data_IF_287277009638
#
_entry.id   IF_287277009638
#
_cell.length_a   1.000
_cell.length_b   1.000
_cell.length_c   1.000
_cell.angle_alpha   90.00
_cell.angle_beta   90.00
_cell.angle_gamma   90.00
#
_symmetry.space_group_name_H-M   'P 1'
#
loop_
_entity.id
_entity.type
_entity.pdbx_description
1 polymer ?
#
# COMPACT_ATOMS: atom_id res chain seq x y z
N UNK A 1 -37.58 -23.77 29.56
CA UNK A 1 -36.23 -24.24 28.97
C UNK A 1 -35.00 -25.09 29.26
N UNK A 2 -35.10 -26.58 29.27
CA UNK A 2 -34.48 -27.61 29.94
C UNK A 2 -32.83 -26.44 29.56
N UNK A 3 -31.80 -26.70 30.43
CA UNK A 3 -30.49 -26.35 30.87
C UNK A 3 -29.88 -26.66 29.98
N UNK A 4 -30.03 -27.51 29.33
CA UNK A 4 -29.02 -28.09 28.23
C UNK A 4 -29.47 -27.31 26.98
N UNK A 5 -30.56 -26.99 26.52
CA UNK A 5 -31.07 -26.01 24.97
C UNK A 5 -30.08 -25.24 25.03
N UNK A 6 -29.43 -24.06 25.62
CA UNK A 6 -28.84 -23.26 26.33
C UNK A 6 -27.18 -23.49 25.31
N UNK A 7 -26.72 -24.15 26.32
CA UNK A 7 -25.30 -24.70 25.62
C UNK A 7 -24.95 -25.05 24.28
N UNK A 8 -26.28 -25.56 23.66
CA UNK A 8 -26.50 -26.29 22.01
C UNK A 8 -26.52 -25.22 21.59
N UNK A 9 -27.29 -23.94 21.47
CA UNK A 9 -27.60 -22.74 20.94
C UNK A 9 -26.12 -22.14 21.03
N UNK A 10 -25.00 -21.98 22.07
CA UNK A 10 -24.17 -21.50 22.00
C UNK A 10 -23.19 -21.95 20.86
N UNK A 11 -22.98 -23.35 21.07
CA UNK A 11 -22.07 -23.97 20.06
C UNK A 11 -22.44 -23.60 18.72
N UNK A 12 -23.98 -23.82 18.19
CA UNK A 12 -24.01 -24.15 16.75
C UNK A 12 -24.24 -22.40 16.48
N UNK A 13 -24.35 -21.72 17.44
CA UNK A 13 -23.86 -20.25 16.85
C UNK A 13 -22.51 -19.58 16.97
N UNK A 14 -21.81 -20.58 17.44
CA UNK A 14 -20.28 -20.36 17.82
C UNK A 14 -19.72 -21.13 16.10
N UNK A 15 -19.97 -22.41 16.25
CA UNK A 15 -19.52 -22.66 14.39
C UNK A 15 -20.08 -22.24 13.82
N UNK A 16 -21.21 -21.50 13.30
CA UNK A 16 -21.71 -20.53 12.23
C UNK A 16 -20.73 -19.86 12.35
N UNK A 17 -20.37 -19.12 12.98
CA UNK A 17 -19.30 -18.14 12.75
C UNK A 17 -18.17 -18.65 12.56
N UNK A 18 -17.97 -19.44 12.85
CA UNK A 18 -16.28 -20.13 12.00
C UNK A 18 -16.65 -20.41 11.06
N UNK A 19 -17.38 -20.84 10.70
CA UNK A 19 -17.79 -21.06 9.84
C UNK A 19 -17.88 -20.06 8.37
N UNK A 20 -18.73 -19.10 8.89
CA UNK A 20 -18.71 -17.88 7.97
C UNK A 20 -17.49 -17.23 7.91
N UNK A 21 -16.71 -17.04 8.93
CA UNK A 21 -15.48 -16.22 8.80
C UNK A 21 -14.55 -17.36 7.93
N UNK A 22 -14.22 -18.58 7.85
CA UNK A 22 -13.49 -19.29 6.79
C UNK A 22 -13.89 -19.44 5.36
N UNK A 23 -14.95 -18.97 5.18
CA UNK A 23 -15.82 -18.73 3.95
C UNK A 23 -15.43 -17.73 3.24
N UNK A 24 -15.48 -16.47 4.03
CA UNK A 24 -15.29 -14.98 3.93
C UNK A 24 -13.84 -14.69 3.75
N UNK A 25 -12.99 -15.56 4.22
CA UNK A 25 -11.29 -15.84 4.08
C UNK A 25 -11.21 -16.74 2.22
N UNK A 26 -11.96 -17.30 2.63
CA UNK A 26 -11.51 -17.85 0.73
C UNK A 26 -12.09 -17.34 0.15
N UNK A 27 -13.32 -16.53 -0.24
CA UNK A 27 -13.54 -15.43 -1.03
C UNK A 27 -12.59 -14.81 -1.17
N UNK A 28 -11.65 -13.78 -0.36
CA UNK A 28 -10.93 -12.95 -0.21
C UNK A 28 -9.57 -13.11 -1.08
N UNK A 29 -9.27 -14.60 -0.34
CA UNK A 29 -8.22 -15.38 -1.09
C UNK A 29 -8.13 -15.29 -2.66
N UNK A 30 -9.61 -15.98 -3.01
CA UNK A 30 -9.71 -16.21 -4.58
C UNK A 30 -9.88 -14.95 -5.20
N UNK A 31 -10.62 -13.79 -4.81
CA UNK A 31 -10.49 -12.55 -5.33
C UNK A 31 -9.61 -11.71 -5.36
N UNK A 32 -8.29 -11.90 -4.68
CA UNK A 32 -6.93 -11.69 -4.55
C UNK A 32 -6.19 -12.22 -5.38
N UNK A 33 -6.41 -13.54 -6.20
CA UNK A 33 -5.65 -14.87 -6.74
C UNK A 33 -6.23 -14.20 -7.84
N UNK A 34 -7.49 -13.87 -8.28
CA UNK A 34 -7.97 -13.57 -9.59
C UNK A 34 -7.74 -12.37 -9.95
N UNK A 35 -7.79 -11.41 -9.18
CA UNK A 35 -6.97 -10.09 -9.25
C UNK A 35 -5.40 -10.00 -10.00
N UNK A 36 -4.64 -10.82 -8.65
CA UNK A 36 -3.05 -11.11 -9.21
C UNK A 36 -2.85 -11.50 -10.46
N UNK A 37 -3.82 -12.60 -10.88
CA UNK A 37 -3.08 -13.15 -11.99
C UNK A 37 -3.68 -12.19 -13.31
N UNK A 38 -4.72 -11.26 -13.33
CA UNK A 38 -5.05 -10.07 -14.22
C UNK A 38 -3.78 -9.55 -14.41
N UNK A 39 -3.17 -8.79 -13.16
CA UNK A 39 -2.00 -8.33 -13.45
C UNK A 39 -1.08 -8.51 -13.71
N UNK A 40 -0.38 -10.23 -13.92
CA UNK A 40 0.22 -10.81 -14.58
C UNK A 40 1.47 -11.35 -13.90
N UNK A 41 0.66 -11.13 -12.14
CA UNK A 41 1.75 -11.30 -11.40
C UNK A 41 1.34 -13.03 -10.14
N UNK A 42 2.44 -13.47 -9.58
CA UNK A 42 2.55 -14.32 -9.19
C UNK A 42 1.91 -14.53 -8.06
N UNK A 43 0.89 -14.97 -7.54
CA UNK A 43 0.42 -15.17 -5.86
C UNK A 43 1.26 -16.33 -5.17
N UNK A 44 1.97 -15.65 -4.28
CA UNK A 44 2.68 -16.42 -2.97
C UNK A 44 2.01 -17.16 -2.43
N UNK A 45 1.39 -18.36 -2.13
CA UNK A 45 0.69 -18.85 -1.29
C UNK A 45 1.23 -19.54 -0.07
N UNK A 46 1.26 -18.46 1.09
CA UNK A 46 1.78 -18.77 2.41
C UNK A 46 1.20 -20.13 2.98
N UNK A 47 2.36 -20.53 4.02
CA UNK A 47 1.78 -21.74 4.83
C UNK A 47 0.89 -21.69 5.49
N UNK A 48 -0.56 -22.16 5.11
CA UNK A 48 -1.41 -22.31 5.97
C UNK A 48 -2.21 -21.42 7.20
N UNK A 49 -3.05 -21.06 7.33
CA UNK A 49 -3.75 -20.52 8.12
C UNK A 49 -3.28 -19.43 8.71
N UNK A 50 -3.01 -18.45 8.25
CA UNK A 50 -2.60 -16.85 8.71
C UNK A 50 -1.47 -16.44 8.17
N UNK A 51 -0.95 -16.56 6.99
CA UNK A 51 0.65 -15.89 6.21
C UNK A 51 -0.54 -14.99 5.48
N UNK A 52 -0.05 -13.71 5.26
CA UNK A 52 -0.34 -12.68 4.77
C UNK A 52 -0.38 -12.45 3.28
N UNK A 53 -1.40 -12.23 2.33
CA UNK A 53 -1.66 -12.51 1.30
C UNK A 53 0.02 -12.07 0.52
N UNK A 54 0.67 -12.75 -0.53
CA UNK A 54 1.53 -11.87 -1.29
C UNK A 54 1.61 -12.42 -2.81
N UNK A 55 1.96 -11.14 -3.58
CA UNK A 55 1.89 -11.44 -4.87
C UNK A 55 2.89 -10.92 -5.37
N UNK A 56 3.61 -11.51 -6.44
CA UNK A 56 5.42 -10.88 -6.95
C UNK A 56 5.43 -10.83 -8.62
N UNK A 57 6.11 -10.32 -9.26
CA UNK A 57 5.94 -11.00 -10.69
C UNK A 57 6.50 -9.59 -11.36
N UNK A 58 6.39 -9.16 -12.59
CA UNK A 58 6.97 -8.08 -13.51
C UNK A 58 5.62 -7.51 -13.94
N UNK A 59 5.85 -5.86 -14.71
CA UNK A 59 5.05 -5.52 -15.12
C UNK A 59 6.17 -4.01 -15.75
N UNK A 60 5.32 -3.82 -16.94
CA UNK A 60 6.19 -3.21 -17.75
C UNK A 60 7.77 -3.09 -17.48
N UNK A 61 8.10 -4.72 -17.31
CA UNK A 61 9.64 -4.42 -17.40
C UNK A 61 10.15 -4.56 -15.67
N UNK A 62 9.60 -4.02 -14.71
CA UNK A 62 9.96 -3.96 -13.64
C UNK A 62 9.69 -4.54 -12.48
N UNK A 63 10.22 -5.21 -11.24
CA UNK A 63 9.78 -6.28 -10.53
C UNK A 63 8.48 -5.37 -9.97
N UNK A 64 7.62 -6.05 -9.45
CA UNK A 64 6.25 -5.80 -8.27
C UNK A 64 6.07 -6.63 -7.20
N UNK A 65 5.95 -5.86 -6.51
CA UNK A 65 5.32 -7.05 -5.12
C UNK A 65 4.41 -6.30 -4.87
N UNK A 66 3.13 -6.93 -4.01
CA UNK A 66 2.23 -6.43 -3.37
C UNK A 66 1.61 -7.46 -2.47
N UNK A 67 1.66 -7.20 -1.31
CA UNK A 67 1.59 -7.71 -0.14
C UNK A 67 0.88 -7.08 1.26
N UNK A 68 0.39 -7.67 2.24
CA UNK A 68 -0.23 -7.59 3.04
C UNK A 68 0.59 -7.68 4.18
N UNK A 69 0.73 -7.08 5.59
CA UNK A 69 1.54 -6.91 6.59
C UNK A 69 1.03 -6.57 7.79
N UNK A 70 1.40 -6.71 8.99
CA UNK A 70 0.31 -6.31 10.60
C UNK A 70 1.75 -5.44 11.08
N UNK A 71 1.34 -4.14 11.39
CA UNK A 71 2.22 -4.09 13.01
C UNK A 71 1.73 -3.89 14.00
N UNK A 72 2.19 -3.16 14.94
CA UNK A 72 1.56 -3.67 16.33
C UNK A 72 1.48 -4.78 17.09
N UNK A 73 0.67 -4.99 18.39
CA UNK A 73 0.86 -5.86 19.36
C UNK A 73 -0.69 -5.71 20.04
N UNK A 74 -1.46 -7.39 19.99
CA UNK A 74 -2.51 -7.55 20.87
C UNK A 74 -3.52 -6.47 20.05
N UNK A 75 -4.35 -5.07 21.05
CA UNK A 75 -5.59 -4.66 20.81
C UNK A 75 -5.14 -3.59 19.78
N UNK A 76 -3.63 -3.40 19.68
CA UNK A 76 -3.30 -2.41 18.64
C UNK A 76 -2.71 -2.82 17.04
N UNK A 77 -2.67 -4.16 17.07
CA UNK A 77 -2.64 -4.89 16.00
C UNK A 77 -3.49 -4.10 14.59
N UNK A 78 -2.32 -3.44 13.70
CA UNK A 78 -3.07 -2.63 12.55
C UNK A 78 -2.58 -3.55 11.17
N UNK A 79 -3.72 -3.94 10.20
CA UNK A 79 -3.19 -4.57 9.03
C UNK A 79 -2.56 -3.87 8.21
N UNK A 80 -2.08 -3.54 7.03
CA UNK A 80 -1.78 -2.76 6.15
C UNK A 80 -1.39 -3.56 4.60
N UNK A 81 -1.79 -3.11 3.92
CA UNK A 81 -1.64 -3.36 2.40
C UNK A 81 -0.69 -2.44 2.05
N UNK A 82 0.68 -3.40 1.05
CA UNK A 82 1.33 -2.65 0.55
C UNK A 82 1.67 -3.19 -0.98
N UNK A 83 2.08 -2.17 -2.06
CA UNK A 83 2.53 -2.71 -3.04
C UNK A 83 3.58 -1.85 -4.00
N UNK A 84 4.38 -2.22 -4.47
CA UNK A 84 5.86 -1.88 -4.42
C UNK A 84 6.20 -2.12 -5.87
N UNK A 85 6.73 -1.01 -6.60
CA UNK A 85 7.31 -0.97 -7.93
C UNK A 85 9.07 -0.86 -8.27
N UNK A 86 10.26 -1.05 -8.01
CA UNK A 86 11.53 -2.00 -8.37
C UNK A 86 11.35 -0.66 -9.31
N UNK A 87 12.91 0.06 -9.16
CA UNK A 87 13.35 1.20 -9.87
C UNK A 87 14.66 0.21 -10.44
N UNK A 88 14.85 -0.05 -12.04
CA UNK A 88 15.89 -0.79 -12.80
C UNK A 88 17.08 -0.05 -12.32
N UNK A 89 17.20 1.34 -11.86
CA UNK A 89 18.70 1.77 -11.62
C UNK A 89 18.56 1.68 -10.12
N UNK A 90 19.78 1.37 -9.45
CA UNK A 90 19.80 1.52 -7.99
C UNK A 90 20.04 3.48 -7.58
N UNK A 91 18.83 3.95 -7.77
CA UNK A 91 19.51 5.15 -7.44
C UNK A 91 18.91 5.55 -5.98
N UNK A 92 19.63 6.38 -5.62
CA UNK A 92 19.69 7.50 -4.14
C UNK A 92 18.16 7.82 -3.63
N UNK A 93 17.26 8.39 -4.62
CA UNK A 93 16.68 9.31 -4.71
C UNK A 93 15.62 8.89 -3.43
N UNK A 94 15.27 9.51 -2.11
CA UNK A 94 14.21 9.29 -1.25
C UNK A 94 13.38 9.94 -1.70
N UNK A 95 12.44 9.83 -1.61
CA UNK A 95 10.75 10.48 -1.45
C UNK A 95 10.08 10.07 -0.30
N UNK A 96 9.38 10.98 0.09
CA UNK A 96 8.31 10.70 1.29
C UNK A 96 6.97 11.12 0.84
N UNK A 97 5.83 10.80 0.76
CA UNK A 97 4.75 11.51 0.50
C UNK A 97 3.68 10.96 1.05
N UNK A 98 2.83 12.03 2.29
CA UNK A 98 2.04 11.26 3.45
C UNK A 98 0.79 12.80 3.16
N UNK A 99 -0.21 12.64 3.70
CA UNK A 99 -1.65 13.39 3.98
C UNK A 99 -0.73 14.41 4.99
N UNK A 100 -1.35 15.30 4.42
CA UNK A 100 -1.52 16.45 6.40
C UNK A 100 -2.01 16.04 7.11
N UNK A 101 -1.55 16.11 8.29
CA UNK A 101 -2.08 15.37 9.49
C UNK A 101 -1.98 14.18 10.23
N UNK A 102 -1.69 13.50 9.21
CA UNK A 102 -1.06 12.31 9.65
C UNK A 102 -0.01 12.04 10.91
N UNK A 103 -0.06 11.69 12.37
CA UNK A 103 0.84 10.93 13.24
C UNK A 103 1.98 11.27 12.85
N UNK A 104 2.27 12.39 13.79
CA UNK A 104 3.83 12.62 14.51
C UNK A 104 4.73 11.50 15.18
N UNK A 105 5.40 10.86 14.25
CA UNK A 105 6.74 10.45 14.57
C UNK A 105 7.50 9.92 13.52
N UNK A 106 7.79 11.00 12.45
CA UNK A 106 8.59 10.81 11.39
C UNK A 106 10.01 10.91 12.27
N UNK A 107 10.88 9.76 13.04
CA UNK A 107 12.08 9.73 13.39
C UNK A 107 12.63 9.89 12.78
N UNK A 108 14.53 10.92 12.26
CA UNK A 108 15.26 10.48 11.99
C UNK A 108 15.55 10.41 10.58
N UNK A 109 15.22 11.28 9.78
CA UNK A 109 15.87 11.51 8.33
C UNK A 109 16.83 12.86 9.38
N UNK A 110 17.81 12.37 9.13
CA UNK A 110 18.84 13.85 8.92
C UNK A 110 19.16 14.12 7.76
N UNK A 111 19.15 15.45 7.40
CA UNK A 111 19.12 16.19 6.25
C UNK A 111 17.72 16.05 5.21
N UNK A 112 17.03 15.34 5.58
CA UNK A 112 15.94 15.26 4.41
C UNK A 112 14.87 16.57 4.65
N UNK A 113 14.93 17.41 3.28
CA UNK A 113 13.93 18.93 3.70
C UNK A 113 12.58 18.46 2.86
N UNK A 114 11.27 19.42 3.78
CA UNK A 114 10.19 19.11 3.19
C UNK A 114 10.10 20.28 2.22
N UNK A 115 9.63 19.86 1.11
CA UNK A 115 9.57 20.16 -0.20
C UNK A 115 8.05 20.37 -0.44
N UNK A 116 8.41 21.87 -1.00
CA UNK A 116 7.16 22.91 -1.78
C UNK A 116 7.22 22.76 -3.00
N UNK A 117 5.42 21.85 -3.32
CA UNK A 117 5.99 21.46 -5.37
C UNK A 117 5.91 23.32 -5.93
N UNK A 118 5.07 24.22 -5.32
CA UNK A 118 4.09 25.41 -5.79
C UNK A 118 2.97 25.89 -5.50
N UNK A 119 2.35 24.44 -5.66
CA UNK A 119 1.10 24.31 -5.96
C UNK A 119 0.19 24.44 -4.16
N UNK A 120 -0.50 25.56 -4.23
CA UNK A 120 -0.89 25.53 -2.59
C UNK A 120 -1.52 24.74 -2.16
N UNK A 121 -2.75 24.32 -3.17
CA UNK A 121 -3.65 23.08 -2.65
C UNK A 121 -3.36 21.49 -2.67
N UNK A 122 -1.85 21.40 -3.33
CA UNK A 122 -1.08 20.04 -3.62
C UNK A 122 0.04 20.12 -2.19
N UNK A 123 -0.02 21.15 -2.13
CA UNK A 123 1.09 21.26 -0.55
C UNK A 123 0.43 21.41 0.58
N UNK A 124 -1.31 21.79 0.73
CA UNK A 124 -1.80 22.09 2.04
C UNK A 124 -2.24 20.85 1.77
N UNK A 125 -2.76 19.84 0.90
CA UNK A 125 -3.34 18.55 1.23
C UNK A 125 -1.80 17.31 1.60
N UNK A 126 -0.84 17.96 0.96
CA UNK A 126 0.57 16.82 1.28
C UNK A 126 1.41 17.23 1.89
N UNK A 127 2.44 16.57 2.65
CA UNK A 127 3.42 16.79 3.21
C UNK A 127 4.60 15.72 2.46
N UNK A 128 5.41 16.71 2.05
CA UNK A 128 6.70 16.05 1.02
C UNK A 128 8.01 15.99 1.62
N UNK A 129 8.38 15.41 1.43
CA UNK A 129 10.16 15.10 2.27
C UNK A 129 10.92 14.09 1.01
N UNK A 130 12.39 15.03 0.69
CA UNK A 130 13.02 14.28 0.22
C UNK A 130 14.47 14.54 0.07
N UNK A 131 15.37 13.50 -0.08
CA UNK A 131 16.78 13.97 -0.17
C UNK A 131 17.23 14.74 -1.34
N UNK A 132 16.56 14.93 -2.44
CA UNK A 132 16.75 15.67 -3.49
C UNK A 132 15.49 16.54 -3.61
N UNK A 133 15.37 17.71 -2.78
CA UNK A 133 14.05 18.45 -2.60
C UNK A 133 13.65 19.45 -4.70
N UNK A 134 15.00 20.24 -4.53
CA UNK A 134 14.84 20.89 -6.27
C UNK A 134 14.66 19.58 -6.96
N UNK A 135 15.11 18.62 -7.25
CA UNK A 135 14.98 17.46 -8.50
C UNK A 135 13.20 17.00 -8.26
N UNK A 136 12.86 16.73 -6.76
CA UNK A 136 11.46 16.41 -7.00
C UNK A 136 10.29 17.48 -7.06
N UNK A 137 10.64 18.82 -6.97
CA UNK A 137 9.91 19.87 -7.07
C UNK A 137 9.64 20.09 -8.08
N UNK A 138 10.89 19.85 -9.70
CA UNK A 138 10.85 19.82 -10.63
C UNK A 138 10.29 18.82 -11.61
N UNK A 139 9.65 17.44 -10.93
CA UNK A 139 9.54 16.33 -11.18
C UNK A 139 8.27 15.93 -10.99
N UNK A 140 7.50 16.56 -9.76
CA UNK A 140 6.13 16.28 -9.41
C UNK A 140 5.62 17.61 -9.83
N UNK A 141 5.18 17.37 -11.40
CA UNK A 141 4.69 17.38 -12.63
C UNK A 141 3.22 17.48 -12.49
N UNK A 142 2.52 18.59 -12.89
CA UNK A 142 0.76 18.68 -12.96
C UNK A 142 -0.23 17.10 -12.86
N UNK A 143 0.31 16.43 -13.74
CA UNK A 143 -0.39 15.39 -14.08
C UNK A 143 0.25 13.97 -12.91
N UNK A 144 1.64 14.31 -12.63
CA UNK A 144 1.58 13.19 -11.55
C UNK A 144 1.10 13.73 -10.13
N UNK A 145 0.82 14.96 -9.68
CA UNK A 145 0.08 15.48 -8.79
C UNK A 145 -1.57 14.91 -8.61
N UNK A 146 -1.65 14.98 -9.91
CA UNK A 146 -3.65 14.90 -10.24
C UNK A 146 -3.73 13.16 -9.87
N UNK A 147 -2.49 12.37 -10.30
CA UNK A 147 -2.61 10.95 -10.40
C UNK A 147 -2.55 10.73 -8.57
N UNK A 148 -2.01 11.19 -7.85
CA UNK A 148 -1.94 11.38 -6.34
C UNK A 148 -2.65 11.72 -5.56
N UNK A 149 -3.51 12.77 -5.87
CA UNK A 149 -4.96 12.80 -5.65
C UNK A 149 -5.50 11.82 -5.76
N UNK A 150 -5.75 11.25 -7.43
CA UNK A 150 -6.67 10.17 -7.64
C UNK A 150 -7.09 9.11 -6.47
N UNK A 151 -6.05 8.68 -6.51
CA UNK A 151 -4.99 7.81 -5.88
C UNK A 151 -5.45 7.73 -4.49
N UNK A 152 -5.32 8.62 -4.07
CA UNK A 152 -5.52 8.87 -2.56
C UNK A 152 -7.07 9.26 -2.05
N UNK A 153 -7.84 10.05 -3.34
CA UNK A 153 -9.69 10.15 -3.22
C UNK A 153 -10.02 9.11 -2.87
N UNK A 154 -9.88 8.31 -3.85
CA UNK A 154 -10.25 6.86 -3.63
C UNK A 154 -9.91 5.85 -2.17
N UNK A 155 -8.68 6.47 -1.35
CA UNK A 155 -8.27 6.04 -0.36
C UNK A 155 -8.61 6.65 0.87
N UNK A 156 -8.03 6.02 2.12
CA UNK A 156 -8.87 6.52 3.32
C UNK A 156 -6.92 7.24 4.06
N UNK A 157 -7.68 8.14 5.01
CA UNK A 157 -6.86 9.14 5.36
C UNK A 157 -5.63 8.45 5.54
N UNK A 158 -4.91 7.41 4.96
CA UNK A 158 -3.91 6.40 5.79
C UNK A 158 -3.03 5.65 5.03
N UNK A 159 -2.80 6.38 3.90
CA UNK A 159 -2.09 6.51 2.39
C UNK A 159 -0.36 7.33 2.55
N UNK A 160 0.02 6.20 2.39
CA UNK A 160 1.97 6.71 2.10
C UNK A 160 2.25 6.24 0.94
N UNK A 161 3.03 7.04 0.53
CA UNK A 161 3.84 6.74 -0.67
C UNK A 161 5.24 7.17 -0.46
N UNK A 162 6.26 5.97 -0.94
CA UNK A 162 7.25 6.12 -0.72
C UNK A 162 8.37 6.04 -2.04
N UNK A 163 9.33 6.85 -2.63
CA UNK A 163 10.25 6.17 -3.07
C UNK A 163 11.84 5.77 -1.62
N UNK A 164 12.24 4.55 -2.00
CA UNK A 164 13.28 4.53 -0.71
C UNK A 164 14.21 2.96 -1.09
N UNK A 165 15.78 3.41 -1.69
CA UNK A 165 16.43 2.01 -1.90
C UNK A 165 15.62 1.01 -3.06
N UNK A 166 15.82 1.87 -4.12
CA UNK A 166 15.25 1.74 -5.59
C UNK A 166 13.61 0.87 -5.79
N UNK A 167 12.67 1.32 -4.85
CA UNK A 167 11.65 0.63 -4.60
C UNK A 167 10.65 1.96 -4.38
N UNK A 168 9.46 2.07 -5.35
CA UNK A 168 8.57 2.98 -5.23
C UNK A 168 7.45 2.05 -4.41
N UNK A 169 6.95 2.65 -3.45
CA UNK A 169 6.12 2.18 -2.81
C UNK A 169 5.08 2.86 -2.20
N UNK A 170 3.48 2.27 -2.15
CA UNK A 170 2.34 2.61 -2.00
C UNK A 170 1.72 1.69 -0.57
N UNK A 171 1.44 2.28 0.61
CA UNK A 171 1.15 1.65 1.52
C UNK A 171 -0.30 2.41 2.40
N UNK A 172 -1.29 1.49 2.61
CA UNK A 172 -2.69 1.32 3.06
C UNK A 172 -3.05 1.32 4.20
N UNK A 173 -3.81 1.54 5.08
CA UNK A 173 -4.03 0.66 6.36
C UNK A 173 -5.35 -0.30 5.87
N UNK A 174 -5.16 -0.92 6.24
CA UNK A 174 -6.45 -2.34 5.82
C UNK A 174 -5.74 -3.62 5.35
N UNK A 175 -6.79 -4.62 4.69
CA UNK A 175 -6.52 -5.89 4.47
C UNK A 175 -6.64 -5.94 3.08
N UNK A 176 -6.99 -6.98 1.71
CA UNK A 176 -7.56 -7.01 0.73
C UNK A 176 -9.14 -7.15 0.54
N UNK A 177 -9.27 -6.44 -0.09
CA UNK A 177 -11.01 -6.17 -0.79
C UNK A 177 -11.15 -5.88 -2.17
N UNK A 178 -12.03 -5.56 -2.33
CA UNK A 178 -11.97 -5.09 -4.14
C UNK A 178 -11.91 -3.72 -4.09
N UNK A 179 -12.00 -2.78 -3.16
CA UNK A 179 -11.98 -1.83 -3.17
C UNK A 179 -10.61 -1.42 -3.06
N UNK A 180 -9.59 -1.81 -2.56
CA UNK A 180 -8.23 -1.69 -2.04
C UNK A 180 -7.49 -2.38 -3.29
N UNK A 181 -7.97 -3.61 -3.66
CA UNK A 181 -7.45 -3.90 -5.16
C UNK A 181 -7.32 -2.54 -5.91
N UNK A 182 -8.81 -2.03 -6.32
CA UNK A 182 -8.81 -1.50 -7.58
C UNK A 182 -7.92 0.03 -7.39
N UNK A 183 -7.75 0.11 -6.02
CA UNK A 183 -6.71 1.17 -5.66
C UNK A 183 -5.39 1.18 -5.84
N UNK A 184 -4.99 0.07 -5.39
CA UNK A 184 -3.70 -0.54 -5.85
C UNK A 184 -3.05 -0.82 -7.35
N UNK A 185 -4.31 -0.89 -8.25
CA UNK A 185 -4.18 -0.96 -9.39
C UNK A 185 -3.89 0.41 -9.89
N UNK A 186 -4.84 1.35 -9.47
CA UNK A 186 -3.94 2.57 -9.78
C UNK A 186 -2.80 3.18 -9.41
N UNK A 187 -2.64 2.65 -8.13
CA UNK A 187 -1.22 3.27 -7.40
C UNK A 187 0.02 2.53 -8.25
N UNK A 188 -0.19 1.53 -8.94
CA UNK A 188 0.73 0.70 -9.18
C UNK A 188 1.56 1.05 -10.88
N UNK A 189 0.24 1.85 -11.40
CA UNK A 189 0.70 3.23 -12.39
C UNK A 189 1.76 4.38 -11.67
N UNK A 190 1.05 5.30 -10.87
CA UNK A 190 2.10 5.98 -10.54
C UNK A 190 3.00 5.37 -9.87
N UNK A 191 3.10 4.25 -9.19
CA UNK A 191 4.81 3.65 -9.03
C UNK A 191 5.37 3.46 -9.74
N UNK A 192 5.07 3.23 -11.22
CA UNK A 192 5.86 2.87 -12.41
C UNK A 192 6.75 4.46 -13.00
N UNK A 193 6.28 5.36 -12.31
CA UNK A 193 6.26 6.56 -12.97
C UNK A 193 6.95 7.12 -12.06
N UNK A 194 6.94 7.42 -10.27
CA UNK A 194 7.97 7.35 -9.34
C UNK A 194 9.15 6.48 -9.73
N UNK A 195 9.62 5.25 -9.68
CA UNK A 195 10.21 4.26 -10.40
C UNK A 195 11.17 4.56 -11.55
N UNK A 196 10.59 5.57 -12.62
CA UNK A 196 11.06 6.07 -13.26
C UNK A 196 11.64 7.58 -13.20
N UNK A 197 10.96 8.34 -12.38
CA UNK A 197 12.03 9.59 -11.50
C UNK A 197 12.73 8.71 -10.57
N UNK A 198 12.93 8.03 -10.34
CA UNK A 198 13.83 7.66 -9.29
C UNK A 198 15.33 7.13 -10.18
N UNK A 199 14.73 6.26 -11.25
CA UNK A 199 15.91 6.31 -12.32
C UNK A 199 16.30 7.44 -13.32
N UNK A 200 16.04 8.56 -13.56
CA UNK A 200 16.06 9.86 -14.31
C UNK A 200 17.48 10.55 -13.29
N UNK A 201 16.88 10.41 -11.68
CA UNK A 201 17.46 10.82 -11.24
C UNK A 201 19.17 10.34 -11.11
N UNK A 202 18.90 8.76 -10.77
CA UNK A 202 20.01 8.11 -10.79
C UNK A 202 20.87 8.33 -12.13
N UNK A 203 20.43 8.74 -13.17
CA UNK A 203 21.39 9.00 -14.31
C UNK A 203 21.91 10.42 -14.45
N UNK A 204 21.41 11.16 -13.83
CA UNK A 204 22.16 12.48 -13.62
C UNK A 204 22.76 13.18 -12.86
#
# INVERSE_FOLDING_TARGET
MSPLFMPLIFVTVFVVFIVLGFRAQKRMAAEFAAWVAAQGLTALQGRWWSTPLEANGTRAGRQVRVHTFTTGSGKSRQTWLSAAVRAGAGGRLELSLMRQGFGTKISEWFGAKEVTVGDAVFDGHWFIRSNRAEFIQAALLPEIRTRIDEVAALGGNSLKIEVKGGWATYVERGGVSRKSLHRVELALGLLEELATLAEVEAAG
#
